data_IF_829484988927
#
_entry.id   IF_829484988927
#
_cell.length_a   1.000
_cell.length_b   1.000
_cell.length_c   1.000
_cell.angle_alpha   90.00
_cell.angle_beta   90.00
_cell.angle_gamma   90.00
#
_symmetry.space_group_name_H-M   'P 1'
#
loop_
_entity.id
_entity.type
_entity.pdbx_description
1 polymer ?
#
# COMPACT_ATOMS: atom_id res chain seq x y z
N UNK A 1 -25.43 39.52 -22.11
CA UNK A 1 -24.68 38.52 -22.81
C UNK A 1 -24.76 36.93 -21.71
N UNK A 2 -24.69 37.28 -20.57
CA UNK A 2 -24.34 36.36 -19.43
C UNK A 2 -25.61 35.41 -19.59
N UNK A 3 -26.90 35.08 -20.07
CA UNK A 3 -27.47 34.18 -19.42
C UNK A 3 -27.83 33.22 -20.72
N UNK A 4 -27.31 33.71 -21.92
CA UNK A 4 -27.15 32.22 -22.97
C UNK A 4 -26.18 31.55 -22.39
N UNK A 5 -25.05 31.74 -21.69
CA UNK A 5 -23.90 31.09 -21.35
C UNK A 5 -24.22 30.07 -20.26
N UNK A 6 -25.27 30.46 -19.40
CA UNK A 6 -25.60 29.70 -18.14
C UNK A 6 -26.31 28.72 -18.73
N UNK A 7 -27.48 28.35 -19.80
CA UNK A 7 -28.29 27.31 -20.72
C UNK A 7 -27.51 26.58 -20.90
N UNK A 8 -26.24 27.19 -22.13
CA UNK A 8 -25.53 26.05 -22.54
C UNK A 8 -25.03 25.28 -21.52
N UNK A 9 -24.53 25.89 -20.52
CA UNK A 9 -23.96 24.85 -19.30
C UNK A 9 -24.57 23.51 -18.92
N UNK A 10 -25.63 24.29 -18.33
CA UNK A 10 -26.76 23.38 -17.84
C UNK A 10 -27.37 22.42 -18.79
N UNK A 11 -27.23 22.74 -20.26
CA UNK A 11 -27.35 21.68 -21.18
C UNK A 11 -26.34 20.80 -21.95
N UNK A 12 -25.13 21.03 -21.14
CA UNK A 12 -24.13 20.21 -21.75
C UNK A 12 -23.80 19.49 -20.65
N UNK A 13 -23.91 19.87 -18.59
CA UNK A 13 -24.35 19.07 -17.94
C UNK A 13 -25.44 17.94 -17.73
N UNK A 14 -26.83 18.17 -17.68
CA UNK A 14 -27.75 17.38 -18.07
C UNK A 14 -27.26 15.99 -19.58
N UNK A 15 -26.38 16.20 -20.03
CA UNK A 15 -26.19 14.96 -21.43
C UNK A 15 -24.79 14.86 -20.75
N UNK A 16 -24.27 15.07 -20.38
CA UNK A 16 -23.10 14.46 -19.85
C UNK A 16 -23.71 13.86 -18.42
N UNK A 17 -24.23 13.76 -17.76
CA UNK A 17 -25.31 12.69 -16.57
C UNK A 17 -26.25 11.69 -17.11
N UNK A 18 -26.38 12.08 -18.52
CA UNK A 18 -27.35 10.97 -19.91
C UNK A 18 -26.42 9.82 -19.82
N UNK A 19 -25.02 10.20 -20.22
CA UNK A 19 -24.07 9.15 -21.04
C UNK A 19 -24.01 8.39 -19.15
N UNK A 20 -23.66 9.31 -18.37
CA UNK A 20 -23.28 8.28 -17.02
C UNK A 20 -24.70 7.33 -16.31
N UNK A 21 -25.74 7.46 -16.84
CA UNK A 21 -27.04 6.30 -16.49
C UNK A 21 -26.22 4.84 -16.74
N UNK A 22 -26.17 4.94 -15.88
CA UNK A 22 -25.40 2.94 -15.47
C UNK A 22 -27.16 2.50 -16.04
N UNK A 23 -26.94 1.71 -17.30
CA UNK A 23 -28.28 1.18 -17.11
C UNK A 23 -27.89 -0.39 -16.34
N UNK A 24 -28.58 -0.79 -15.21
CA UNK A 24 -28.62 -1.58 -14.89
C UNK A 24 -29.49 -2.52 -15.40
N UNK A 25 -28.85 -4.08 -16.28
CA UNK A 25 -29.62 -4.72 -16.36
C UNK A 25 -30.69 -5.61 -16.10
N UNK A 26 -31.81 -5.30 -15.90
CA UNK A 26 -33.07 -5.69 -15.53
C UNK A 26 -33.03 -7.14 -16.27
N UNK A 27 -33.21 -7.88 -15.00
CA UNK A 27 -33.23 -9.46 -15.64
C UNK A 27 -34.08 -9.46 -17.25
N UNK A 28 -33.22 -10.35 -18.01
CA UNK A 28 -34.09 -10.79 -19.23
C UNK A 28 -33.64 -12.06 -19.62
N UNK A 29 -34.73 -13.02 -19.07
CA UNK A 29 -35.04 -14.49 -19.35
C UNK A 29 -34.68 -14.56 -20.65
N UNK A 30 -33.70 -15.81 -20.77
CA UNK A 30 -33.28 -16.68 -21.38
C UNK A 30 -33.26 -15.74 -23.55
N UNK A 31 -32.12 -14.89 -23.29
CA UNK A 31 -31.45 -14.88 -24.87
C UNK A 31 -30.05 -15.75 -25.44
N UNK A 32 -30.12 -16.26 -26.45
CA UNK A 32 -28.99 -17.32 -26.49
C UNK A 32 -27.97 -16.38 -26.49
N UNK A 33 -26.79 -16.71 -26.63
CA UNK A 33 -25.40 -16.29 -26.73
C UNK A 33 -24.92 -16.26 -28.15
N UNK A 34 -24.64 -15.19 -28.61
CA UNK A 34 -24.24 -14.73 -29.95
C UNK A 34 -23.01 -15.34 -29.82
N UNK A 35 -22.33 -16.15 -30.91
CA UNK A 35 -20.56 -16.46 -30.98
C UNK A 35 -20.03 -15.26 -30.96
N UNK A 36 -19.18 -15.72 -30.29
CA UNK A 36 -18.11 -14.12 -29.84
C UNK A 36 -16.96 -14.53 -31.32
N UNK A 37 -16.55 -13.75 -32.30
CA UNK A 37 -16.07 -13.83 -33.53
C UNK A 37 -14.62 -12.93 -33.25
N UNK A 38 -14.20 -12.44 -32.08
CA UNK A 38 -12.98 -11.66 -32.07
C UNK A 38 -12.15 -12.26 -30.71
N UNK A 39 -11.28 -12.79 -31.25
CA UNK A 39 -9.72 -13.47 -30.67
C UNK A 39 -9.06 -12.93 -29.77
N UNK A 40 -9.43 -12.04 -28.72
CA UNK A 40 -8.61 -11.03 -28.00
C UNK A 40 -8.94 -11.79 -26.54
N UNK A 41 -7.93 -12.47 -26.16
CA UNK A 41 -7.90 -13.45 -25.00
C UNK A 41 -8.16 -12.22 -24.00
N UNK A 42 -8.77 -13.02 -23.17
CA UNK A 42 -9.24 -12.39 -21.95
C UNK A 42 -10.34 -11.17 -21.89
N UNK A 43 -11.30 -10.81 -23.09
CA UNK A 43 -12.29 -10.41 -22.54
C UNK A 43 -13.19 -11.35 -22.00
N UNK A 44 -13.33 -11.27 -20.88
CA UNK A 44 -14.77 -11.79 -19.22
C UNK A 44 -15.80 -10.23 -20.04
N UNK A 45 -16.61 -11.21 -20.65
CA UNK A 45 -17.88 -10.92 -20.31
C UNK A 45 -18.44 -11.50 -19.66
N UNK A 46 -18.31 -10.28 -17.93
CA UNK A 46 -19.25 -10.57 -17.06
C UNK A 46 -20.39 -11.18 -16.97
N UNK A 47 -20.30 -12.12 -16.87
CA UNK A 47 -21.90 -12.84 -17.32
C UNK A 47 -22.52 -12.58 -16.06
N UNK A 48 -23.59 -12.14 -16.38
CA UNK A 48 -24.79 -11.30 -15.79
C UNK A 48 -25.33 -11.73 -14.47
N UNK A 49 -25.09 -11.31 -13.40
CA UNK A 49 -24.73 -11.35 -12.51
C UNK A 49 -25.95 -12.42 -12.26
N UNK A 50 -25.88 -13.82 -11.82
CA UNK A 50 -26.84 -14.49 -11.60
C UNK A 50 -27.59 -14.26 -9.97
N UNK A 51 -28.53 -13.94 -10.24
CA UNK A 51 -28.82 -13.98 -8.61
C UNK A 51 -29.95 -16.14 -8.51
N UNK A 52 -29.81 -16.25 -7.10
CA UNK A 52 -31.01 -16.99 -6.70
C UNK A 52 -32.05 -16.92 -6.83
N UNK A 53 -32.97 -17.48 -7.33
CA UNK A 53 -34.82 -17.19 -7.53
C UNK A 53 -34.98 -17.43 -6.27
N UNK A 54 -34.92 -18.29 -5.06
CA UNK A 54 -35.00 -18.51 -4.22
C UNK A 54 -34.77 -17.19 -2.65
N UNK A 55 -33.04 -17.22 -2.69
CA UNK A 55 -32.55 -16.41 -2.03
C UNK A 55 -32.44 -14.59 -2.30
N UNK A 56 -31.86 -14.57 -3.42
CA UNK A 56 -31.89 -13.53 -4.16
C UNK A 56 -30.45 -12.63 -3.94
N UNK A 57 -29.67 -14.22 -3.79
CA UNK A 57 -28.29 -13.90 -3.12
C UNK A 57 -27.41 -14.19 -4.73
N UNK A 58 -26.39 -13.80 -4.51
CA UNK A 58 -25.27 -13.67 -5.72
C UNK A 58 -24.12 -14.93 -6.10
N UNK A 59 -25.25 -15.67 -7.22
CA UNK A 59 -24.03 -16.71 -7.95
C UNK A 59 -23.56 -16.62 -8.71
N UNK A 60 -22.12 -17.01 -8.33
CA UNK A 60 -21.07 -17.27 -9.41
C UNK A 60 -20.36 -18.81 -9.49
N UNK A 61 -20.66 -18.49 -11.35
CA UNK A 61 -20.16 -20.00 -11.81
C UNK A 61 -19.15 -20.30 -11.83
N UNK A 62 -17.94 -20.90 -11.25
CA UNK A 62 -16.13 -21.35 -10.87
C UNK A 62 -16.03 -21.83 -12.47
N UNK A 63 -14.97 -21.76 -12.53
CA UNK A 63 -14.46 -22.32 -13.74
C UNK A 63 -14.57 -23.67 -14.13
N UNK A 64 -14.59 -24.65 -12.97
CA UNK A 64 -14.57 -26.10 -12.89
C UNK A 64 -16.34 -26.12 -13.45
N UNK A 65 -17.40 -25.12 -13.40
CA UNK A 65 -18.65 -25.53 -13.57
C UNK A 65 -19.43 -25.61 -12.86
N UNK A 66 -19.40 -25.67 -11.54
CA UNK A 66 -19.87 -25.82 -10.39
C UNK A 66 -20.08 -23.98 -9.96
N UNK A 67 -21.58 -24.22 -9.83
CA UNK A 67 -22.29 -23.01 -8.85
C UNK A 67 -21.75 -22.39 -7.48
N UNK A 68 -21.37 -21.48 -7.05
CA UNK A 68 -21.12 -21.30 -5.74
C UNK A 68 -21.52 -19.69 -4.99
N UNK A 69 -22.75 -19.97 -4.38
CA UNK A 69 -23.50 -18.79 -3.39
C UNK A 69 -22.51 -18.02 -3.18
N UNK A 70 -22.41 -16.82 -3.35
CA UNK A 70 -21.36 -15.63 -2.88
C UNK A 70 -22.08 -14.71 -1.48
N UNK A 71 -22.52 -14.86 -0.43
CA UNK A 71 -23.20 -14.30 0.14
C UNK A 71 -22.34 -12.88 0.05
N UNK A 72 -22.95 -11.82 0.03
CA UNK A 72 -23.24 -10.04 0.18
C UNK A 72 -22.65 -10.01 1.05
N UNK A 73 -21.52 -8.81 1.42
CA UNK A 73 -21.82 -8.04 2.55
C UNK A 73 -22.89 -7.60 2.86
N UNK A 74 -23.41 -7.74 4.17
CA UNK A 74 -24.76 -6.86 4.63
C UNK A 74 -24.39 -5.36 4.88
N UNK A 75 -25.16 -4.45 4.49
CA UNK A 75 -25.19 -3.25 4.49
C UNK A 75 -24.52 -2.59 5.91
N UNK A 76 -25.23 -3.79 7.17
CA UNK A 76 -24.45 -3.01 8.35
C UNK A 76 -23.04 -3.18 8.83
N UNK A 77 -22.61 -4.62 8.23
CA UNK A 77 -21.29 -4.87 7.84
C UNK A 77 -20.41 -4.22 7.48
N UNK A 78 -20.79 -3.58 5.99
CA UNK A 78 -20.05 -2.14 4.97
C UNK A 78 -20.36 -1.26 5.78
N UNK A 79 -21.32 -0.93 6.36
CA UNK A 79 -21.25 0.67 7.24
C UNK A 79 -20.52 0.83 8.53
N UNK A 80 -20.05 -0.42 9.37
CA UNK A 80 -19.09 -0.61 10.42
C UNK A 80 -17.73 -0.77 9.84
N UNK A 81 -17.36 -1.80 9.03
CA UNK A 81 -15.96 -1.67 8.36
C UNK A 81 -15.49 -0.36 8.10
N UNK A 82 -16.47 0.64 6.70
CA UNK A 82 -16.02 2.00 6.47
C UNK A 82 -16.33 3.17 7.68
N UNK A 83 -17.12 2.64 8.57
CA UNK A 83 -16.86 3.62 9.82
C UNK A 83 -15.00 3.24 10.70
N UNK A 84 -15.19 2.29 10.82
CA UNK A 84 -14.26 1.83 11.28
C UNK A 84 -12.78 2.58 10.65
N UNK A 85 -12.72 1.99 9.35
CA UNK A 85 -11.39 2.33 8.09
C UNK A 85 -11.23 4.20 8.24
N UNK A 86 -12.79 4.90 8.24
CA UNK A 86 -12.40 6.58 8.37
C UNK A 86 -11.90 7.03 9.73
N UNK A 87 -12.97 6.60 10.58
CA UNK A 87 -12.80 7.53 11.86
C UNK A 87 -11.99 6.82 13.28
N UNK A 88 -11.41 5.23 13.19
CA UNK A 88 -11.13 4.78 14.00
C UNK A 88 -9.23 4.72 13.28
N UNK A 89 -8.96 3.93 12.11
CA UNK A 89 -8.16 4.28 11.52
C UNK A 89 -7.22 5.07 10.93
N UNK A 90 -8.33 5.81 10.50
CA UNK A 90 -7.95 7.04 9.66
C UNK A 90 -7.10 6.77 8.31
N UNK A 91 -7.30 5.46 8.10
CA UNK A 91 -6.75 4.83 6.84
C UNK A 91 -5.16 5.17 6.70
N UNK A 92 -4.55 4.64 5.57
CA UNK A 92 -3.27 4.60 5.24
C UNK A 92 -2.53 6.18 5.38
N UNK A 93 -1.33 5.57 6.32
CA UNK A 93 -0.41 6.89 6.87
C UNK A 93 0.56 7.07 5.79
N UNK A 94 0.49 8.21 5.17
CA UNK A 94 1.69 8.74 4.43
C UNK A 94 2.69 9.02 4.94
N UNK A 95 3.61 8.46 5.09
CA UNK A 95 4.95 8.82 5.87
C UNK A 95 5.44 10.10 4.95
N UNK A 96 5.77 10.97 5.81
CA UNK A 96 6.87 12.50 4.99
C UNK A 96 7.91 11.93 4.58
N UNK A 97 8.54 13.21 3.68
CA UNK A 97 9.82 12.73 2.89
C UNK A 97 10.44 13.82 4.34
N UNK A 98 11.76 12.70 4.05
CA UNK A 98 12.71 13.43 5.11
C UNK A 98 12.49 12.73 6.39
N UNK A 99 11.04 11.95 6.84
CA UNK A 99 11.38 11.32 8.08
C UNK A 99 12.32 10.89 9.11
N UNK A 100 13.38 9.83 8.29
CA UNK A 100 14.19 9.33 8.54
C UNK A 100 15.31 9.91 9.24
N UNK A 101 15.42 11.36 8.32
CA UNK A 101 16.58 12.20 8.35
C UNK A 101 16.44 13.52 9.62
N UNK A 102 14.97 13.99 9.74
CA UNK A 102 14.98 14.57 11.07
C UNK A 102 15.70 15.21 11.83
N UNK A 103 15.70 13.85 12.28
CA UNK A 103 16.75 13.86 14.03
C UNK A 103 17.79 13.10 13.38
N UNK A 104 18.56 13.30 14.63
CA UNK A 104 20.45 12.80 14.35
C UNK A 104 20.04 11.17 15.12
N UNK A 105 20.19 10.33 14.32
CA UNK A 105 20.33 9.02 14.87
C UNK A 105 20.69 8.30 16.41
N UNK A 106 21.47 9.29 16.42
CA UNK A 106 22.25 8.99 17.49
C UNK A 106 21.93 9.98 19.19
N UNK A 107 21.36 11.03 18.99
CA UNK A 107 20.59 11.56 19.71
C UNK A 107 19.48 10.76 20.34
N UNK A 108 18.79 10.19 19.25
CA UNK A 108 17.24 10.00 19.45
C UNK A 108 17.60 7.87 20.20
N UNK A 109 18.91 7.52 19.71
CA UNK A 109 19.02 6.43 20.49
C UNK A 109 19.50 6.98 22.55
N UNK A 110 19.91 8.33 22.65
CA UNK A 110 20.27 8.05 23.89
C UNK A 110 19.17 8.81 24.48
N UNK A 111 18.04 9.33 24.05
CA UNK A 111 17.16 10.08 24.78
C UNK A 111 15.80 9.79 24.98
N UNK A 112 15.61 8.74 23.74
CA UNK A 112 14.10 7.95 23.77
C UNK A 112 14.34 6.90 24.21
N UNK A 113 13.41 6.50 25.43
CA UNK A 113 13.47 5.11 26.53
C UNK A 113 13.04 4.01 25.58
N UNK A 114 11.95 4.31 24.50
CA UNK A 114 11.48 3.56 23.42
C UNK A 114 12.36 2.72 22.31
N UNK A 115 13.83 3.65 22.23
CA UNK A 115 14.54 3.36 20.93
C UNK A 115 15.70 2.23 21.82
N UNK A 116 14.97 1.50 21.82
CA UNK A 116 16.30 0.04 22.59
C UNK A 116 17.10 -0.47 21.60
N UNK A 117 18.28 -0.25 21.52
CA UNK A 117 19.29 -0.51 20.75
C UNK A 117 18.83 -2.48 20.42
N UNK A 118 18.30 -3.12 21.57
CA UNK A 118 18.37 -4.16 21.59
C UNK A 118 17.17 -5.11 20.70
N UNK A 119 16.19 -3.93 20.76
CA UNK A 119 15.30 -4.07 19.35
C UNK A 119 16.24 -4.55 18.06
N UNK A 120 15.26 -5.03 17.20
CA UNK A 120 15.82 -5.12 15.99
C UNK A 120 15.60 -4.04 14.40
N UNK A 121 13.93 -3.49 15.28
CA UNK A 121 13.82 -2.67 14.47
C UNK A 121 14.09 -1.38 14.65
N UNK A 122 15.03 -0.92 15.29
CA UNK A 122 15.75 -0.05 15.87
C UNK A 122 17.27 -0.15 15.07
N UNK A 123 17.59 -1.45 15.66
CA UNK A 123 18.92 -1.69 14.45
C UNK A 123 18.85 -1.05 13.58
N UNK A 124 17.50 -1.79 12.53
CA UNK A 124 17.74 -1.84 10.58
C UNK A 124 16.88 -0.72 10.60
N UNK A 125 16.44 0.34 11.14
CA UNK A 125 16.89 2.08 11.17
C UNK A 125 17.58 2.91 11.05
N UNK A 126 18.54 2.03 12.32
CA UNK A 126 20.07 2.70 12.27
C UNK A 126 20.90 2.56 11.46
N UNK A 127 21.30 1.25 10.51
CA UNK A 127 21.72 0.68 9.58
C UNK A 127 21.13 1.42 8.20
N UNK A 128 19.53 1.17 8.11
CA UNK A 128 19.36 2.17 7.61
C UNK A 128 19.33 3.58 7.00
N UNK A 129 20.16 4.61 8.27
CA UNK A 129 20.36 5.69 8.11
C UNK A 129 21.80 6.05 7.85
N UNK A 130 22.88 4.12 8.01
CA UNK A 130 23.93 4.29 7.07
C UNK A 130 24.12 4.43 5.90
N UNK A 131 23.13 3.70 5.33
CA UNK A 131 22.80 3.49 3.80
C UNK A 131 22.65 4.83 3.52
N UNK A 132 21.33 5.49 3.74
CA UNK A 132 21.35 6.55 3.23
C UNK A 132 22.17 7.49 3.22
N UNK A 133 23.42 7.90 4.22
CA UNK A 133 24.08 8.87 4.27
C UNK A 133 25.53 7.95 3.06
N UNK A 134 25.40 7.03 2.94
CA UNK A 134 26.94 6.36 1.88
C UNK A 134 25.86 7.10 0.42
N UNK A 135 24.34 6.67 -0.10
CA UNK A 135 24.02 6.75 -0.98
C UNK A 135 24.02 8.63 -1.29
N UNK A 136 23.72 9.06 -0.04
CA UNK A 136 24.05 10.60 -0.23
C UNK A 136 25.44 11.40 -0.46
N UNK A 137 26.48 10.38 -0.44
CA UNK A 137 27.84 10.63 -0.35
C UNK A 137 28.38 10.95 0.72
N UNK A 138 27.72 11.48 1.76
CA UNK A 138 28.51 11.86 3.17
C UNK A 138 28.94 10.95 3.86
N UNK A 139 30.18 10.42 2.88
CA UNK A 139 31.04 9.52 3.65
C UNK A 139 31.56 9.31 4.59
N UNK A 140 31.99 10.48 5.31
CA UNK A 140 32.82 11.12 6.89
C UNK A 140 31.43 10.99 7.09
N UNK A 141 30.68 11.25 7.41
CA UNK A 141 29.70 10.52 8.34
C UNK A 141 29.20 9.33 8.41
N UNK A 142 28.88 8.96 7.30
CA UNK A 142 28.69 7.80 7.76
C UNK A 142 29.83 6.81 8.03
N UNK A 143 31.23 6.86 7.96
CA UNK A 143 31.90 6.15 8.79
C UNK A 143 31.92 6.30 10.00
N UNK A 144 31.63 7.48 10.50
CA UNK A 144 31.86 8.13 12.00
C UNK A 144 30.45 7.47 12.77
N UNK A 145 29.09 6.97 12.14
CA UNK A 145 28.20 6.48 12.71
C UNK A 145 28.41 4.84 12.43
N UNK A 146 28.80 4.58 11.64
CA UNK A 146 29.30 3.23 11.19
C UNK A 146 29.97 2.09 12.34
N UNK A 147 30.79 3.60 12.72
CA UNK A 147 32.05 2.82 13.81
C UNK A 147 31.29 2.93 14.99
N UNK A 148 30.91 4.40 15.80
CA UNK A 148 29.78 4.41 16.98
C UNK A 148 29.13 2.83 17.11
N UNK A 149 27.77 2.45 15.82
CA UNK A 149 27.03 1.43 15.41
C UNK A 149 27.89 0.15 16.07
N UNK A 150 29.08 0.00 15.57
CA UNK A 150 29.92 -1.15 15.51
C UNK A 150 30.09 -1.20 17.07
N UNK A 151 31.03 -0.25 17.59
CA UNK A 151 31.14 -0.53 19.34
C UNK A 151 29.97 -0.63 19.94
N UNK A 152 28.81 -0.15 19.48
CA UNK A 152 27.04 -0.41 20.46
C UNK A 152 26.88 -1.72 20.44
N UNK A 153 27.04 -2.05 18.80
CA UNK A 153 26.31 -3.57 18.71
C UNK A 153 27.43 -4.53 19.47
N UNK A 154 28.35 -4.67 19.60
CA UNK A 154 29.19 -5.20 20.13
C UNK A 154 29.72 -5.67 21.51
N UNK A 155 28.95 -4.77 22.46
CA UNK A 155 28.78 -4.56 23.67
C UNK A 155 27.84 -5.14 23.94
N UNK A 156 26.41 -6.30 23.17
CA UNK A 156 25.15 -6.52 23.10
C UNK A 156 25.91 -7.91 23.51
N UNK A 157 25.18 -8.52 24.61
CA UNK A 157 24.94 -10.36 24.67
C UNK A 157 25.00 -10.88 23.26
N UNK A 158 24.11 -10.56 22.69
CA UNK A 158 23.66 -11.28 21.29
C UNK A 158 24.37 -11.29 20.18
N UNK A 159 26.00 -10.98 19.98
CA UNK A 159 26.96 -11.34 19.15
C UNK A 159 26.36 -11.89 17.84
N UNK A 160 26.59 -13.71 18.22
CA UNK A 160 25.93 -14.14 17.35
C UNK A 160 25.19 -13.47 15.93
N UNK A 161 23.70 -13.50 16.64
CA UNK A 161 22.69 -12.90 15.96
C UNK A 161 23.41 -11.56 15.16
N UNK A 162 24.10 -10.46 16.02
CA UNK A 162 24.24 -9.77 15.30
C UNK A 162 25.66 -9.58 14.57
N UNK A 163 26.25 -10.57 14.04
CA UNK A 163 27.35 -10.89 13.25
C UNK A 163 27.46 -10.56 11.92
N UNK A 164 26.21 -10.41 11.23
CA UNK A 164 25.57 -10.13 9.83
C UNK A 164 25.59 -8.73 10.34
N UNK A 165 24.81 -7.89 10.78
CA UNK A 165 24.64 -6.70 10.69
C UNK A 165 25.63 -5.73 11.09
N UNK A 166 27.13 -6.14 11.97
CA UNK A 166 28.13 -5.85 12.40
C UNK A 166 29.29 -5.74 10.73
N UNK A 167 29.16 -6.88 9.74
CA UNK A 167 29.49 -7.03 9.00
C UNK A 167 29.61 -6.33 8.11
N UNK A 168 28.18 -6.01 7.95
CA UNK A 168 27.57 -4.92 6.81
C UNK A 168 27.91 -3.88 6.97
N UNK A 169 27.72 -3.29 8.60
CA UNK A 169 28.33 -2.02 9.21
C UNK A 169 29.72 -1.79 8.65
N UNK A 170 30.51 -2.92 8.82
CA UNK A 170 32.35 -3.23 8.73
C UNK A 170 32.74 -2.39 7.53
N UNK A 171 31.69 -3.56 6.49
CA UNK A 171 31.70 -3.19 5.10
C UNK A 171 31.69 -1.70 4.43
N UNK A 172 30.65 -1.72 4.66
CA UNK A 172 30.44 -0.03 4.59
C UNK A 172 31.85 0.91 5.21
N UNK A 173 31.98 0.76 6.14
CA UNK A 173 33.13 1.63 6.76
C UNK A 173 34.03 1.59 6.00
N UNK A 174 34.42 0.54 5.56
CA UNK A 174 35.52 0.17 4.82
C UNK A 174 35.42 0.92 2.82
N UNK A 175 34.39 0.30 3.15
CA UNK A 175 33.79 1.45 1.08
C UNK A 175 34.15 3.08 1.82
N UNK A 176 33.21 3.84 2.73
CA UNK A 176 33.52 5.03 3.21
C UNK A 176 34.83 5.46 2.94
N UNK A 177 35.54 4.61 3.72
CA UNK A 177 37.08 4.51 3.84
C UNK A 177 38.07 4.46 2.82
N UNK A 178 37.58 4.20 1.48
CA UNK A 178 38.41 4.13 0.40
C UNK A 178 37.63 5.18 -0.26
N UNK A 179 36.79 5.79 -0.04
CA UNK A 179 36.06 6.83 -0.94
C UNK A 179 36.43 8.53 -0.57
N UNK A 180 37.08 8.56 1.01
CA UNK A 180 37.36 9.63 1.42
C UNK A 180 38.86 9.73 0.77
#
# INVERSE_FOLDING_TARGET
>A
MFKKLSIVLSEMIGKELQKLQITAPTAVENGASAPNTCGRPNQAVTKPISLDSTTGEVMVRKSTGKTKIRKGQSTEEYESQREHFFEVEKGPVCTPEGWMTKEGPLPRLDSDPDFDIKLKQTRQKLTSHCHLLYYRKSYEECAQLCQVLISRFDVLENRKKLEKEIQELAHMLQRCKSSI
#
